data_IF_804665144346
#
_entry.id   IF_804665144346
#
_cell.length_a   1.000
_cell.length_b   1.000
_cell.length_c   1.000
_cell.angle_alpha   90.00
_cell.angle_beta   90.00
_cell.angle_gamma   90.00
#
_symmetry.space_group_name_H-M   'P 1'
#
loop_
_entity.id
_entity.type
_entity.pdbx_description
1 polymer ?
#
# COMPACT_ATOMS: atom_id res chain seq x y z
N UNK A 1 3.74 -38.80 -25.91
CA UNK A 1 4.55 -39.46 -27.17
C UNK A 1 4.10 -39.04 -27.97
N UNK A 2 4.86 -38.93 -29.05
CA UNK A 2 4.72 -38.36 -30.54
C UNK A 2 3.73 -37.13 -30.39
N UNK A 3 4.28 -36.19 -31.56
CA UNK A 3 4.80 -36.15 -32.11
C UNK A 3 5.70 -34.44 -32.78
N UNK A 4 6.51 -34.36 -32.79
CA UNK A 4 7.22 -33.26 -33.91
C UNK A 4 6.96 -32.91 -35.34
N UNK A 5 6.05 -32.10 -35.58
CA UNK A 5 5.85 -31.59 -37.43
C UNK A 5 6.78 -30.31 -37.23
N UNK A 6 8.01 -30.57 -38.06
CA UNK A 6 9.31 -29.45 -38.34
C UNK A 6 8.10 -29.51 -40.51
N UNK A 7 8.32 -28.04 -40.86
CA UNK A 7 7.71 -27.85 -42.04
C UNK A 7 8.77 -26.97 -42.39
N UNK A 8 10.02 -26.83 -43.42
CA UNK A 8 11.16 -26.51 -43.07
C UNK A 8 11.01 -25.21 -44.38
N UNK A 9 11.45 -24.45 -44.77
CA UNK A 9 12.30 -23.32 -45.51
C UNK A 9 11.99 -23.76 -46.69
N UNK A 10 12.09 -23.01 -47.87
CA UNK A 10 12.71 -23.22 -49.48
C UNK A 10 12.75 -21.74 -49.65
N UNK A 11 14.04 -21.38 -49.89
CA UNK A 11 14.55 -20.43 -50.72
C UNK A 11 13.70 -19.77 -52.13
N UNK A 12 13.23 -18.88 -52.25
CA UNK A 12 13.06 -18.23 -54.08
C UNK A 12 13.24 -16.96 -53.82
N UNK A 13 13.70 -16.35 -54.70
CA UNK A 13 14.46 -15.04 -55.37
C UNK A 13 13.14 -13.73 -55.94
N UNK A 14 14.10 -12.58 -55.41
CA UNK A 14 13.38 -11.27 -56.28
C UNK A 14 11.51 -10.75 -56.00
N UNK A 15 11.57 -8.99 -56.09
CA UNK A 15 10.34 -8.72 -56.62
C UNK A 15 9.33 -8.11 -55.57
N UNK A 16 9.41 -7.02 -56.07
CA UNK A 16 8.64 -6.10 -55.20
C UNK A 16 7.38 -6.45 -53.90
N UNK A 17 7.95 -5.34 -52.49
CA UNK A 17 7.29 -4.96 -51.41
C UNK A 17 6.10 -4.52 -51.90
N UNK A 18 5.15 -5.48 -52.11
CA UNK A 18 3.63 -4.74 -51.42
C UNK A 18 3.41 -5.55 -49.76
N UNK A 19 3.36 -5.07 -48.83
CA UNK A 19 3.41 -5.82 -47.39
C UNK A 19 1.99 -6.35 -47.25
N UNK A 20 1.60 -7.28 -48.04
CA UNK A 20 0.21 -8.53 -47.14
C UNK A 20 0.38 -8.09 -45.38
N UNK A 21 -0.94 -7.74 -44.65
CA UNK A 21 -0.77 -8.08 -43.20
C UNK A 21 -0.02 -9.45 -42.80
N UNK A 22 0.49 -9.82 -41.92
CA UNK A 22 0.81 -11.28 -41.54
C UNK A 22 -0.38 -11.42 -40.73
N UNK A 23 -0.13 -13.18 -41.18
CA UNK A 23 -1.28 -13.38 -40.59
C UNK A 23 -1.57 -13.69 -38.66
N UNK A 24 -2.47 -13.54 -38.62
CA UNK A 24 -2.93 -13.47 -36.93
C UNK A 24 -2.51 -15.02 -36.23
N UNK A 25 -1.76 -15.56 -35.41
CA UNK A 25 -1.81 -16.37 -35.15
C UNK A 25 -2.66 -16.56 -33.93
N UNK A 26 -3.46 -17.04 -34.16
CA UNK A 26 -4.67 -17.45 -32.92
C UNK A 26 -4.49 -18.35 -32.48
N UNK A 27 -3.87 -18.80 -30.94
CA UNK A 27 -4.01 -20.41 -30.45
C UNK A 27 -5.67 -20.22 -29.68
N UNK A 28 -6.08 -21.24 -29.72
CA UNK A 28 -7.13 -21.46 -28.65
C UNK A 28 -7.18 -22.74 -28.45
N UNK A 29 -7.30 -22.69 -26.74
CA UNK A 29 -7.43 -23.91 -26.10
C UNK A 29 -8.93 -23.63 -25.10
N UNK A 30 -9.11 -24.95 -24.92
CA UNK A 30 -10.03 -25.32 -24.19
C UNK A 30 -9.88 -26.11 -22.79
N UNK A 31 -10.66 -26.27 -21.91
CA UNK A 31 -10.71 -27.36 -21.04
C UNK A 31 -9.27 -27.20 -20.11
N UNK A 32 -8.53 -26.53 -20.55
CA UNK A 32 -7.15 -26.66 -19.65
C UNK A 32 -7.12 -26.22 -18.37
N UNK A 33 -6.89 -26.55 -16.87
CA UNK A 33 -6.69 -25.90 -16.23
C UNK A 33 -5.89 -25.58 -15.76
N UNK A 34 -4.32 -25.54 -16.81
CA UNK A 34 -3.43 -24.88 -16.53
C UNK A 34 -2.79 -24.50 -17.72
N UNK A 35 -1.81 -23.54 -18.11
CA UNK A 35 -1.47 -22.98 -19.49
C UNK A 35 -0.17 -22.13 -19.44
N UNK A 36 0.77 -23.12 -19.44
CA UNK A 36 2.38 -22.42 -19.27
C UNK A 36 2.67 -21.84 -20.21
N UNK A 37 2.76 -20.63 -20.69
CA UNK A 37 3.25 -20.17 -21.65
C UNK A 37 5.23 -19.81 -21.33
N UNK A 38 5.53 -20.57 -22.51
CA UNK A 38 7.22 -20.93 -22.10
C UNK A 38 8.14 -19.36 -22.11
N UNK A 39 9.21 -18.95 -21.11
CA UNK A 39 10.02 -18.02 -21.58
C UNK A 39 10.31 -17.69 -22.96
N UNK A 40 9.64 -16.76 -23.62
CA UNK A 40 10.22 -16.66 -24.44
C UNK A 40 10.00 -14.91 -24.35
N UNK A 41 11.16 -14.52 -24.50
CA UNK A 41 11.82 -12.83 -24.25
C UNK A 41 10.62 -11.96 -25.15
N UNK A 42 10.02 -11.58 -25.99
CA UNK A 42 9.53 -10.87 -26.91
C UNK A 42 7.72 -11.40 -27.05
N UNK A 43 7.20 -10.74 -27.47
CA UNK A 43 6.10 -11.00 -27.99
C UNK A 43 5.65 -9.72 -29.21
N UNK A 44 5.98 -9.48 -30.74
CA UNK A 44 5.87 -8.77 -31.27
C UNK A 44 4.88 -8.52 -31.78
N UNK A 45 3.76 -7.87 -31.10
CA UNK A 45 1.89 -7.53 -31.14
C UNK A 45 1.59 -6.77 -30.38
N UNK A 46 0.56 -6.70 -30.77
CA UNK A 46 -0.79 -6.40 -29.17
C UNK A 46 -1.14 -7.50 -29.20
N UNK A 47 -0.89 -8.57 -27.94
CA UNK A 47 -1.74 -9.58 -27.65
C UNK A 47 -3.08 -8.82 -26.89
N UNK A 48 -4.25 -9.87 -27.12
CA UNK A 48 -5.56 -9.76 -26.36
C UNK A 48 -6.09 -10.84 -25.97
N UNK A 49 -5.81 -11.48 -24.40
CA UNK A 49 -6.62 -12.49 -24.14
C UNK A 49 -8.00 -12.58 -23.83
N UNK A 50 -8.86 -13.33 -24.58
CA UNK A 50 -10.53 -13.68 -24.12
C UNK A 50 -10.36 -14.77 -23.39
N UNK A 51 -11.24 -14.69 -22.03
CA UNK A 51 -11.19 -16.09 -21.22
C UNK A 51 -12.59 -15.99 -21.67
N UNK A 52 -13.39 -16.68 -21.58
CA UNK A 52 -14.55 -17.16 -21.79
C UNK A 52 -14.58 -18.31 -20.81
N UNK A 53 -15.67 -18.14 -19.53
CA UNK A 53 -15.97 -19.37 -19.02
C UNK A 53 -17.44 -19.84 -19.00
N UNK A 54 -17.14 -21.19 -19.84
CA UNK A 54 -18.49 -21.92 -19.78
C UNK A 54 -19.29 -22.54 -18.38
N UNK A 55 -20.40 -21.57 -18.13
CA UNK A 55 -21.44 -21.82 -17.04
C UNK A 55 -21.76 -22.84 -16.93
N UNK A 56 -21.80 -24.05 -17.64
CA UNK A 56 -22.11 -25.72 -17.54
C UNK A 56 -20.99 -26.37 -16.32
N UNK A 57 -19.98 -25.86 -16.46
CA UNK A 57 -18.87 -26.50 -16.16
C UNK A 57 -19.07 -26.96 -14.69
N UNK A 58 -18.53 -25.34 -14.07
CA UNK A 58 -18.84 -25.52 -12.31
C UNK A 58 -20.24 -25.97 -11.65
N UNK A 59 -21.43 -25.83 -12.36
CA UNK A 59 -22.82 -26.83 -11.75
C UNK A 59 -21.92 -27.80 -11.87
N UNK A 60 -21.09 -29.21 -12.25
CA UNK A 60 -21.19 -30.01 -12.85
C UNK A 60 -19.94 -30.57 -11.46
N UNK A 61 -18.96 -29.71 -10.87
CA UNK A 61 -18.15 -29.63 -10.13
C UNK A 61 -19.05 -29.24 -8.39
N UNK A 62 -19.97 -28.31 -8.01
CA UNK A 62 -20.65 -28.56 -6.86
C UNK A 62 -21.66 -30.15 -6.63
N UNK A 63 -22.39 -30.61 -7.92
CA UNK A 63 -22.64 -31.73 -7.74
C UNK A 63 -22.01 -33.10 -6.73
N UNK A 64 -20.99 -32.57 -7.07
CA UNK A 64 -19.90 -34.25 -6.70
C UNK A 64 -19.43 -33.98 -5.62
N UNK A 65 -19.78 -33.13 -4.59
CA UNK A 65 -19.54 -32.64 -3.15
C UNK A 65 -20.37 -33.38 -2.08
N UNK A 66 -21.64 -33.51 -2.59
CA UNK A 66 -22.17 -34.49 -1.55
C UNK A 66 -22.56 -35.40 -1.77
N UNK A 67 -22.45 -36.57 -1.84
CA UNK A 67 -23.64 -37.90 -1.78
C UNK A 67 -24.18 -38.50 -0.50
N UNK A 68 -25.43 -38.56 -0.56
CA UNK A 68 -26.31 -39.37 0.15
C UNK A 68 -27.62 -39.62 -0.56
N UNK A 69 -27.97 -40.45 -0.35
CA UNK A 69 -28.28 -41.27 -1.12
C UNK A 69 -29.72 -41.37 -1.89
N UNK A 70 -30.64 -41.95 -2.90
CA UNK A 70 -31.84 -42.34 -3.43
C UNK A 70 -32.98 -42.58 -2.53
N UNK A 71 -34.09 -41.91 -2.61
CA UNK A 71 -35.48 -42.52 -2.72
C UNK A 71 -36.46 -41.19 -3.80
N UNK A 72 -36.58 -41.97 -4.38
CA UNK A 72 -37.62 -41.23 -5.54
C UNK A 72 -39.03 -41.42 -4.85
N UNK A 73 -40.27 -40.83 -4.68
CA UNK A 73 -41.52 -41.12 -5.36
C UNK A 73 -42.34 -39.99 -5.49
N UNK A 74 -42.90 -39.73 -6.36
CA UNK A 74 -43.45 -38.32 -6.82
C UNK A 74 -44.93 -38.23 -7.03
N UNK A 75 -46.08 -37.85 -6.85
CA UNK A 75 -47.44 -37.32 -6.54
C UNK A 75 -48.62 -38.26 -5.99
N UNK A 76 -49.64 -37.57 -5.46
CA UNK A 76 -50.91 -38.07 -5.53
C UNK A 76 -51.36 -39.35 -4.27
N UNK A 77 -52.19 -39.76 -3.73
CA UNK A 77 -53.81 -38.88 -3.60
C UNK A 77 -54.39 -38.98 -2.31
N UNK A 78 -55.09 -38.04 -2.41
CA UNK A 78 -56.75 -38.59 -1.45
C UNK A 78 -56.47 -37.64 0.26
N UNK A 79 -57.74 -37.23 0.04
CA UNK A 79 -58.94 -36.81 1.38
C UNK A 79 -58.23 -37.32 3.01
N UNK A 80 -58.74 -36.79 4.05
CA UNK A 80 -59.77 -35.89 5.02
C UNK A 80 -59.40 -35.22 5.77
N UNK A 81 -60.14 -34.48 6.80
CA UNK A 81 -61.62 -33.92 6.72
C UNK A 81 -61.34 -32.07 6.84
N UNK A 82 -62.27 -31.76 7.70
CA UNK A 82 -63.05 -29.82 8.53
C UNK A 82 -63.36 -30.09 9.76
N UNK A 83 -63.36 -28.80 10.21
CA UNK A 83 -63.36 -28.67 11.56
C UNK A 83 -64.87 -28.88 12.27
N UNK A 84 -65.21 -28.94 13.43
CA UNK A 84 -66.07 -27.88 13.52
C UNK A 84 -65.52 -26.91 14.84
N UNK A 85 -66.50 -25.52 14.70
CA UNK A 85 -66.29 -24.48 16.82
C UNK A 85 -67.75 -23.91 16.29
N UNK A 86 -68.55 -24.53 17.29
CA UNK A 86 -69.78 -23.01 18.07
C UNK A 86 -70.67 -23.88 18.52
N UNK A 87 -70.69 -23.79 19.91
CA UNK A 87 -72.35 -22.73 20.50
C UNK A 87 -72.04 -22.33 21.78
N UNK A 88 -72.92 -20.79 22.05
CA UNK A 88 -72.99 -20.37 23.08
C UNK A 88 -74.04 -20.06 23.75
N UNK A 89 -74.27 -19.58 24.91
CA UNK A 89 -75.19 -18.93 25.97
C UNK A 89 -76.03 -19.72 26.60
N UNK A 90 -76.49 -19.01 27.59
CA UNK A 90 -77.11 -17.65 28.23
C UNK A 90 -77.29 -17.68 29.60
N UNK A 91 -77.13 -16.02 29.64
CA UNK A 91 -77.54 -15.37 30.89
C UNK A 91 -76.71 -15.24 32.52
N UNK A 92 -77.24 -14.31 33.48
CA UNK A 92 -76.59 -13.95 34.64
C UNK A 92 -76.96 -13.98 35.54
N UNK A 93 -76.55 -13.88 36.67
CA UNK A 93 -77.16 -14.06 38.22
C UNK A 93 -76.57 -13.50 39.06
N UNK A 94 -76.52 -12.63 40.05
CA UNK A 94 -75.91 -11.93 40.88
C UNK A 94 -75.76 -12.71 42.01
N UNK A 95 -74.34 -12.73 43.07
CA UNK A 95 -74.71 -12.36 44.04
C UNK A 95 -73.46 -12.26 45.05
N UNK A 96 -73.21 -11.51 46.05
CA UNK A 96 -72.27 -11.13 47.41
C UNK A 96 -71.67 -12.52 47.93
N UNK A 97 -70.67 -12.45 48.84
CA UNK A 97 -70.00 -11.29 49.64
C UNK A 97 -68.44 -11.84 49.68
N UNK A 98 -68.03 -10.29 49.78
CA UNK A 98 -67.08 -10.13 51.51
C UNK A 98 -65.61 -11.18 51.36
N UNK A 99 -64.31 -10.60 51.92
CA UNK A 99 -63.73 -10.36 52.56
C UNK A 99 -62.54 -11.71 53.16
N UNK A 100 -60.92 -11.40 52.90
CA UNK A 100 -60.06 -12.12 53.05
C UNK A 100 -59.11 -11.20 52.46
N UNK A 101 -57.97 -10.55 53.43
CA UNK A 101 -56.73 -10.23 53.17
C UNK A 101 -55.48 -10.91 52.68
N UNK A 102 -54.81 -10.83 52.05
CA UNK A 102 -53.78 -11.55 51.85
C UNK A 102 -53.47 -12.01 52.81
N UNK A 103 -52.42 -13.03 52.54
CA UNK A 103 -51.72 -13.64 53.50
C UNK A 103 -50.69 -13.46 53.52
N UNK A 104 -49.25 -12.94 54.19
CA UNK A 104 -47.98 -12.83 53.72
C UNK A 104 -47.18 -13.90 54.32
N UNK A 105 -46.94 -14.50 53.54
CA UNK A 105 -45.47 -15.86 53.59
C UNK A 105 -44.49 -15.86 52.74
N UNK A 106 -43.09 -16.13 53.36
CA UNK A 106 -41.60 -15.72 52.51
C UNK A 106 -42.14 -16.80 51.03
N UNK A 107 -41.73 -16.60 50.10
CA UNK A 107 -41.73 -17.18 48.67
C UNK A 107 -40.18 -17.43 48.55
N UNK A 108 -39.38 -18.50 49.12
CA UNK A 108 -38.01 -18.96 49.11
C UNK A 108 -37.79 -19.11 47.33
N UNK A 109 -38.78 -19.59 46.79
CA UNK A 109 -38.93 -19.42 45.14
C UNK A 109 -38.26 -18.22 43.96
N UNK A 110 -37.78 -16.74 44.86
CA UNK A 110 -37.85 -15.81 43.73
C UNK A 110 -35.88 -15.68 44.62
N UNK A 111 -35.70 -16.52 45.75
CA UNK A 111 -34.11 -15.54 46.06
C UNK A 111 -33.01 -17.03 45.17
N UNK A 112 -33.40 -17.86 44.98
CA UNK A 112 -32.85 -18.94 44.32
C UNK A 112 -32.49 -18.30 42.53
N UNK A 113 -33.49 -17.56 41.89
CA UNK A 113 -33.64 -16.97 41.05
C UNK A 113 -32.33 -15.92 40.76
N UNK A 114 -32.62 -15.30 41.75
CA UNK A 114 -31.34 -13.94 41.69
C UNK A 114 -29.82 -14.40 41.59
N UNK A 115 -29.44 -15.72 42.42
CA UNK A 115 -28.79 -16.20 42.33
C UNK A 115 -28.23 -16.83 40.92
N UNK A 116 -28.99 -17.42 40.27
CA UNK A 116 -29.03 -18.19 38.62
C UNK A 116 -28.86 -16.85 37.96
N UNK A 117 -29.43 -16.11 38.25
CA UNK A 117 -29.15 -14.68 36.93
C UNK A 117 -27.88 -14.16 37.30
N UNK A 118 -27.77 -14.28 38.31
CA UNK A 118 -26.35 -13.68 38.91
C UNK A 118 -24.75 -14.28 38.60
N UNK A 119 -25.03 -15.70 38.70
CA UNK A 119 -23.93 -16.44 38.21
C UNK A 119 -23.91 -16.76 36.29
N UNK A 120 -25.02 -16.35 35.86
CA UNK A 120 -25.40 -16.15 34.36
C UNK A 120 -24.38 -15.22 33.56
N UNK A 121 -24.74 -13.34 34.52
CA UNK A 121 -24.03 -12.67 34.26
C UNK A 121 -22.45 -12.37 34.27
N UNK A 122 -21.93 -13.11 35.70
CA UNK A 122 -20.88 -13.48 35.81
C UNK A 122 -20.23 -14.00 34.92
N UNK A 123 -20.57 -15.57 34.41
CA UNK A 123 -20.02 -15.88 33.53
C UNK A 123 -19.92 -15.11 32.03
N UNK A 124 -21.32 -14.40 32.39
CA UNK A 124 -20.62 -13.63 30.53
C UNK A 124 -19.96 -12.62 30.62
N UNK A 125 -19.69 -12.06 31.87
CA UNK A 125 -18.29 -10.82 32.19
C UNK A 125 -17.37 -11.51 31.53
N UNK A 126 -16.98 -12.66 32.54
CA UNK A 126 -15.66 -13.39 32.30
C UNK A 126 -15.68 -13.82 30.77
N UNK A 127 -15.92 -14.10 30.39
CA UNK A 127 -16.59 -14.39 28.55
C UNK A 127 -16.50 -13.49 27.96
N UNK A 128 -16.53 -12.41 27.97
CA UNK A 128 -16.46 -11.21 27.26
C UNK A 128 -15.14 -10.34 27.41
N UNK A 129 -14.38 -10.66 28.97
CA UNK A 129 -13.08 -10.07 29.58
C UNK A 129 -11.92 -10.83 28.91
N UNK A 130 -12.45 -12.23 28.80
CA UNK A 130 -11.52 -13.12 28.20
C UNK A 130 -11.45 -13.11 26.72
N UNK A 131 -12.24 -12.79 25.74
CA UNK A 131 -12.60 -12.54 24.46
C UNK A 131 -11.99 -11.36 23.79
N UNK A 132 -12.20 -10.05 24.44
CA UNK A 132 -11.39 -9.08 24.56
C UNK A 132 -10.35 -8.66 24.86
N UNK A 133 -9.44 -9.59 26.24
CA UNK A 133 -8.13 -9.93 25.98
C UNK A 133 -7.30 -10.65 24.75
N UNK A 134 -8.16 -12.08 24.11
CA UNK A 134 -7.55 -12.52 23.43
C UNK A 134 -7.92 -11.59 21.74
N UNK A 135 -8.57 -10.67 21.69
CA UNK A 135 -8.52 -9.32 20.51
C UNK A 135 -7.76 -8.51 20.84
N UNK A 136 -7.35 -7.97 21.75
CA UNK A 136 -5.88 -7.17 22.37
C UNK A 136 -4.74 -7.80 21.97
N UNK A 137 -4.93 -8.96 22.38
CA UNK A 137 -2.97 -9.80 22.44
C UNK A 137 -3.16 -10.16 20.57
N UNK A 138 -4.22 -10.50 20.19
CA UNK A 138 -3.85 -10.83 18.83
C UNK A 138 -3.26 -9.71 17.90
N UNK A 139 -3.42 -8.84 17.99
CA UNK A 139 -3.21 -7.29 17.24
C UNK A 139 -1.74 -7.11 17.63
N UNK A 140 -0.78 -8.28 18.55
CA UNK A 140 0.23 -7.68 18.73
C UNK A 140 1.59 -9.27 18.54
N UNK A 141 0.47 -10.51 18.23
CA UNK A 141 1.51 -11.36 17.26
C UNK A 141 2.47 -11.39 15.83
N UNK A 142 2.93 -11.75 16.07
CA UNK A 142 4.31 -11.36 14.57
C UNK A 142 3.71 -11.90 13.21
N UNK A 143 3.23 -11.29 12.53
CA UNK A 143 2.38 -11.84 11.15
C UNK A 143 3.12 -11.89 10.25
N UNK A 144 3.27 -12.89 9.34
CA UNK A 144 3.67 -12.71 7.94
C UNK A 144 5.50 -12.96 7.68
N UNK A 145 6.24 -13.83 8.15
CA UNK A 145 7.44 -14.51 7.70
C UNK A 145 7.02 -15.52 6.70
N UNK A 146 7.88 -15.33 5.41
CA UNK A 146 7.95 -16.21 4.22
C UNK A 146 6.79 -16.19 3.45
N UNK A 147 6.46 -14.98 2.75
CA UNK A 147 5.55 -14.93 1.68
C UNK A 147 6.64 -14.36 0.54
N UNK A 148 6.89 -15.15 -0.57
CA UNK A 148 7.94 -15.45 -1.66
C UNK A 148 6.57 -14.55 -2.83
N UNK A 149 8.03 -13.47 -3.26
CA UNK A 149 7.75 -12.42 -4.14
C UNK A 149 7.00 -12.49 -5.23
N UNK A 150 5.95 -13.16 -5.54
CA UNK A 150 4.45 -13.34 -6.91
C UNK A 150 3.99 -11.72 -6.58
N UNK A 151 4.69 -10.92 -8.50
CA UNK A 151 3.92 -9.94 -8.76
C UNK A 151 2.65 -10.50 -8.94
N UNK A 152 1.73 -11.12 -8.08
CA UNK A 152 0.15 -11.55 -8.56
C UNK A 152 -0.57 -10.52 -9.17
N UNK A 153 -1.02 -10.66 -10.16
CA UNK A 153 -1.87 -9.94 -11.15
C UNK A 153 -3.71 -9.09 -9.70
N UNK A 154 -3.64 -9.83 -8.96
CA UNK A 154 -4.42 -9.44 -7.90
C UNK A 154 -4.21 -8.28 -7.18
N UNK A 155 -3.80 -7.23 -7.80
CA UNK A 155 -4.21 -5.96 -7.23
C UNK A 155 -5.11 -5.14 -6.55
N UNK A 156 -4.66 -5.63 -4.86
CA UNK A 156 -6.00 -5.44 -3.35
C UNK A 156 -6.42 -4.29 -2.67
N UNK A 157 -6.63 -3.59 -3.54
CA UNK A 157 -7.14 -2.12 -3.61
C UNK A 157 -7.06 -1.62 -1.44
N UNK A 158 -7.10 -2.73 -1.17
CA UNK A 158 -7.29 -2.65 0.91
C UNK A 158 -5.95 -2.77 1.12
N UNK A 159 -4.87 -3.30 0.45
CA UNK A 159 -4.14 -3.14 1.39
C UNK A 159 -2.30 -2.35 0.93
N UNK A 160 -2.97 -1.60 0.20
CA UNK A 160 -1.99 -0.22 0.38
C UNK A 160 -2.94 1.33 0.73
N UNK A 161 -2.28 2.06 1.29
CA UNK A 161 -2.56 3.43 1.66
C UNK A 161 -2.72 4.10 0.95
N UNK A 162 -4.00 4.68 0.66
CA UNK A 162 -4.27 4.94 -0.88
C UNK A 162 -4.53 6.79 -0.23
N UNK A 163 -3.62 8.20 -0.81
CA UNK A 163 -3.59 9.33 -0.20
C UNK A 163 -4.59 10.25 -0.93
N UNK A 164 -4.88 9.46 -1.76
CA UNK A 164 -6.10 10.67 -2.64
C UNK A 164 -5.79 10.57 -3.90
N UNK A 165 -6.49 10.89 -4.87
CA UNK A 165 -6.48 11.35 -6.30
C UNK A 165 -5.85 9.91 -7.07
N UNK A 166 -5.71 8.41 -6.53
CA UNK A 166 -5.18 7.48 -6.89
C UNK A 166 -3.51 7.85 -6.67
N UNK A 167 -3.61 7.94 -5.80
CA UNK A 167 -1.65 8.15 -5.03
C UNK A 167 -1.58 7.01 -4.11
N UNK A 168 -0.94 5.50 -4.53
CA UNK A 168 -0.27 4.81 -3.73
C UNK A 168 0.99 5.45 -2.86
N UNK A 169 0.79 4.61 -1.78
CA UNK A 169 1.95 4.40 -0.90
C UNK A 169 2.50 2.69 -1.26
N UNK A 170 3.39 3.03 -1.97
CA UNK A 170 4.50 1.86 -2.10
C UNK A 170 5.34 1.67 -1.09
N UNK A 171 4.67 0.73 0.02
CA UNK A 171 5.63 0.23 1.26
C UNK A 171 7.23 -0.07 0.45
N UNK A 172 8.23 -0.58 1.56
CA UNK A 172 9.56 -0.98 0.91
C UNK A 172 9.78 -1.95 0.65
N UNK A 173 8.90 -2.87 1.21
CA UNK A 173 8.47 -4.42 1.06
C UNK A 173 8.19 -4.58 -0.79
N UNK A 174 6.97 -3.74 -0.79
CA UNK A 174 6.36 -3.72 -2.63
C UNK A 174 7.43 -3.16 -3.64
N UNK A 175 8.21 -2.57 -3.20
CA UNK A 175 9.39 -2.07 -3.76
C UNK A 175 10.61 -3.13 -4.52
N UNK A 176 10.40 -4.06 -3.10
CA UNK A 176 11.82 -4.89 -2.85
C UNK A 176 12.97 -4.49 -2.32
N UNK A 177 12.74 -3.24 -1.59
CA UNK A 177 14.02 -2.79 -0.85
C UNK A 177 14.46 -4.03 -0.26
N UNK A 178 16.15 -4.06 -0.09
CA UNK A 178 16.82 -4.62 0.85
C UNK A 178 16.55 -4.94 1.89
N UNK A 179 16.24 -5.80 2.59
CA UNK A 179 15.43 -6.32 4.13
C UNK A 179 16.62 -6.03 5.41
N UNK A 180 17.82 -5.80 5.10
CA UNK A 180 19.21 -5.34 6.03
C UNK A 180 19.68 -3.79 6.18
N UNK A 181 19.18 -3.33 5.03
CA UNK A 181 19.43 -2.05 4.79
C UNK A 181 18.04 -1.39 5.68
N UNK A 182 18.72 -0.49 6.72
CA UNK A 182 18.21 0.56 7.64
C UNK A 182 18.79 1.74 8.13
N UNK A 183 18.40 2.54 8.04
CA UNK A 183 19.22 3.85 9.15
C UNK A 183 18.52 3.69 10.54
N UNK A 184 19.05 4.09 11.67
CA UNK A 184 18.81 3.80 13.47
C UNK A 184 18.14 5.06 13.95
N UNK A 185 18.72 6.08 13.09
CA UNK A 185 18.40 7.07 13.69
C UNK A 185 16.49 7.90 13.28
N UNK A 186 16.05 8.46 14.56
CA UNK A 186 14.60 8.33 14.53
C UNK A 186 14.75 10.03 14.51
N UNK A 187 13.57 10.20 13.53
CA UNK A 187 12.86 11.18 13.32
C UNK A 187 11.63 11.95 14.78
N UNK A 188 12.26 13.16 15.08
CA UNK A 188 11.33 13.74 16.07
C UNK A 188 10.02 14.23 15.46
N UNK A 189 9.27 13.90 16.29
CA UNK A 189 7.91 14.43 15.75
C UNK A 189 7.14 15.52 16.30
N UNK A 190 6.09 16.50 16.27
CA UNK A 190 5.77 16.78 14.79
C UNK A 190 7.26 17.28 14.01
N UNK A 191 7.34 17.04 12.86
CA UNK A 191 8.58 17.68 12.21
C UNK A 191 8.36 19.10 11.42
N UNK A 192 9.17 20.00 11.38
CA UNK A 192 8.53 21.27 11.51
C UNK A 192 9.03 21.50 9.85
N UNK A 193 10.08 21.32 9.47
CA UNK A 193 10.66 21.28 8.23
C UNK A 193 10.54 19.85 6.92
N UNK A 194 10.76 20.12 5.65
CA UNK A 194 10.22 19.39 5.00
C UNK A 194 11.25 20.06 3.66
N UNK A 195 12.01 18.95 3.61
CA UNK A 195 13.40 19.41 2.34
C UNK A 195 12.89 18.64 1.06
N UNK A 196 12.65 19.50 -0.14
CA UNK A 196 12.67 18.73 -1.26
C UNK A 196 13.59 18.53 -2.19
N UNK A 197 14.01 17.36 -2.61
CA UNK A 197 15.26 17.18 -3.53
C UNK A 197 14.71 16.49 -4.61
N UNK A 198 15.97 16.10 -5.77
CA UNK A 198 15.62 15.02 -6.92
C UNK A 198 17.16 14.55 -7.00
N UNK A 199 16.84 13.64 -7.53
CA UNK A 199 17.54 12.13 -8.54
C UNK A 199 19.00 13.38 -9.13
N UNK A 200 18.53 13.66 -10.09
CA UNK A 200 19.39 14.53 -10.90
C UNK A 200 20.44 13.55 -12.46
N UNK A 201 19.81 12.07 -12.30
CA UNK A 201 20.24 11.51 -12.99
C UNK A 201 19.59 12.02 -14.51
N UNK A 202 20.89 12.11 -15.59
CA UNK A 202 20.00 12.42 -16.74
C UNK A 202 19.34 10.92 -17.41
N UNK A 203 18.07 9.87 -17.10
CA UNK A 203 17.30 9.23 -17.20
C UNK A 203 16.19 10.08 -17.55
N UNK A 204 15.33 9.08 -18.40
CA UNK A 204 13.64 8.98 -18.42
C UNK A 204 12.98 9.04 -17.04
N UNK A 205 12.08 9.59 -17.04
CA UNK A 205 11.78 9.62 -15.67
C UNK A 205 10.71 8.58 -15.86
N UNK A 206 10.59 7.96 -14.36
CA UNK A 206 9.76 6.12 -14.66
C UNK A 206 8.05 6.53 -14.77
N UNK A 207 7.63 5.94 -15.33
CA UNK A 207 6.49 6.38 -15.74
C UNK A 207 5.49 4.86 -15.24
N UNK A 208 5.56 3.59 -14.78
CA UNK A 208 4.80 2.74 -14.26
C UNK A 208 5.23 1.85 -13.05
N UNK A 209 4.59 1.25 -11.89
CA UNK A 209 5.13 1.54 -10.64
C UNK A 209 6.27 0.10 -10.90
N UNK A 210 6.46 -0.73 -11.92
CA UNK A 210 7.71 -1.81 -11.90
C UNK A 210 8.86 -0.91 -12.46
N UNK A 211 8.77 0.36 -13.12
CA UNK A 211 9.81 1.10 -13.52
C UNK A 211 10.20 2.11 -12.33
N UNK A 212 9.55 1.90 -11.58
CA UNK A 212 9.19 3.42 -10.75
C UNK A 212 10.26 2.25 -9.36
N UNK A 213 9.71 1.34 -9.56
CA UNK A 213 10.53 0.18 -8.08
C UNK A 213 11.54 -0.06 -8.75
N UNK A 214 11.93 -0.31 -9.71
CA UNK A 214 13.45 -1.00 -10.36
C UNK A 214 14.71 1.09 -9.64
N UNK A 215 13.87 1.54 -9.78
CA UNK A 215 14.34 3.05 -10.12
C UNK A 215 14.78 3.35 -8.36
N UNK A 216 13.86 2.98 -7.52
CA UNK A 216 14.13 2.84 -6.16
C UNK A 216 15.44 1.59 -5.13
N UNK A 217 15.18 0.36 -6.37
CA UNK A 217 16.10 -0.58 -5.55
C UNK A 217 17.55 0.07 -6.34
N UNK A 218 17.81 0.70 -7.43
CA UNK A 218 18.77 0.58 -8.28
C UNK A 218 19.63 2.18 -7.25
N UNK A 219 19.04 3.37 -6.10
CA UNK A 219 18.85 4.47 -5.67
C UNK A 219 19.53 3.97 -4.14
N UNK A 220 18.76 2.73 -3.40
CA UNK A 220 19.43 2.14 -2.73
C UNK A 220 20.51 1.02 -2.98
N UNK A 221 20.71 0.57 -3.93
CA UNK A 221 21.74 0.22 -4.10
C UNK A 221 23.01 1.25 -4.20
N UNK A 222 22.87 2.33 -5.22
CA UNK A 222 23.98 3.13 -5.06
C UNK A 222 24.23 4.36 -3.63
N UNK A 223 23.17 4.75 -3.00
CA UNK A 223 23.27 4.86 -1.84
C UNK A 223 23.97 3.89 -0.48
N UNK A 224 24.17 2.81 -0.54
CA UNK A 224 24.66 1.85 0.11
C UNK A 224 26.17 1.99 -0.78
N UNK A 225 26.13 1.19 -1.81
CA UNK A 225 27.46 0.91 -2.38
C UNK A 225 28.56 2.10 -2.90
N UNK A 226 28.10 3.27 -3.32
CA UNK A 226 29.26 4.28 -3.83
C UNK A 226 28.58 5.30 -2.85
N UNK A 227 28.07 5.28 -1.38
CA UNK A 227 27.86 6.59 -0.55
C UNK A 227 28.10 6.31 0.53
N UNK A 228 28.11 4.84 0.83
CA UNK A 228 28.01 4.03 2.26
C UNK A 228 27.00 4.64 3.42
N UNK A 229 26.10 4.75 3.01
CA UNK A 229 24.44 5.16 3.56
C UNK A 229 24.46 3.90 4.36
N UNK A 230 24.06 3.66 5.54
CA UNK A 230 22.89 2.55 6.18
C UNK A 230 21.54 2.21 5.15
N UNK A 231 20.85 3.02 4.67
CA UNK A 231 20.17 2.99 3.48
C UNK A 231 20.04 4.53 2.71
N UNK A 232 18.80 3.89 1.65
CA UNK A 232 18.65 5.02 0.73
C UNK A 232 18.81 6.42 1.33
N UNK A 233 18.65 7.46 0.98
CA UNK A 233 18.82 8.82 1.73
C UNK A 233 17.73 9.80 2.21
N UNK A 234 16.45 9.15 1.12
CA UNK A 234 15.70 10.32 1.63
C UNK A 234 14.02 9.15 2.10
N UNK A 235 13.35 10.14 3.38
CA UNK A 235 11.92 9.44 3.29
C UNK A 235 10.80 9.20 2.68
N UNK A 236 10.79 9.55 1.29
CA UNK A 236 9.56 9.52 0.59
C UNK A 236 10.39 9.63 -0.72
N UNK A 237 10.17 9.22 -1.61
CA UNK A 237 10.14 9.23 -3.35
C UNK A 237 9.25 9.41 -3.92
N UNK A 238 8.37 10.19 -4.71
CA UNK A 238 7.49 10.55 -5.84
C UNK A 238 8.05 10.26 -7.36
N UNK A 239 7.49 9.09 -7.98
CA UNK A 239 7.30 8.01 -8.85
C UNK A 239 6.53 8.87 -10.04
N UNK A 240 7.15 9.55 -11.16
CA UNK A 240 6.68 10.07 -12.18
C UNK A 240 5.22 9.08 -12.55
N UNK A 241 5.37 8.26 -12.06
CA UNK A 241 3.69 7.50 -12.30
C UNK A 241 2.63 8.41 -11.18
N UNK A 242 3.04 8.69 -10.79
CA UNK A 242 2.33 9.03 -9.69
C UNK A 242 2.17 8.98 -8.12
N UNK A 243 2.95 7.96 -7.75
CA UNK A 243 2.55 6.74 -6.75
C UNK A 243 4.47 7.68 -5.59
N UNK A 244 3.62 7.27 -4.38
CA UNK A 244 4.68 8.07 -3.47
C UNK A 244 5.62 6.35 -3.08
N UNK A 245 6.71 6.29 -3.17
CA UNK A 245 7.65 5.39 -2.48
C UNK A 245 8.25 5.31 -1.16
N UNK A 246 8.07 4.54 0.18
CA UNK A 246 8.51 4.33 1.05
C UNK A 246 10.05 4.56 0.87
N UNK A 247 11.06 5.20 1.27
CA UNK A 247 12.63 5.55 1.74
C UNK A 247 12.66 4.54 2.93
N UNK A 248 13.66 6.11 3.63
CA UNK A 248 13.19 5.88 5.39
C UNK A 248 11.54 5.99 5.67
N UNK A 249 10.46 6.45 5.32
CA UNK A 249 9.52 6.35 5.97
C UNK A 249 9.24 7.77 6.66
N UNK A 250 8.27 7.27 8.00
CA UNK A 250 8.24 8.74 8.93
C UNK A 250 8.73 8.79 9.93
N UNK A 251 9.37 7.63 10.41
CA UNK A 251 10.11 7.62 11.82
C UNK A 251 11.03 7.12 11.90
N UNK A 252 12.23 7.58 10.78
CA UNK A 252 13.77 7.55 10.60
C UNK A 252 14.02 8.96 10.23
N UNK A 253 15.40 9.42 10.41
CA UNK A 253 15.58 10.20 9.86
C UNK A 253 16.40 10.27 8.51
N UNK A 254 16.21 11.45 7.79
CA UNK A 254 17.12 11.30 5.89
C UNK A 254 18.63 11.64 6.09
N UNK A 255 19.16 11.53 5.10
CA UNK A 255 20.66 11.81 5.33
C UNK A 255 21.13 13.22 4.82
N UNK A 256 20.23 14.02 5.26
CA UNK A 256 20.45 15.54 5.10
C UNK A 256 20.52 16.36 5.99
N UNK A 257 19.21 16.25 7.25
CA UNK A 257 18.93 16.61 8.82
C UNK A 257 18.50 16.03 9.18
N UNK A 258 18.99 15.62 10.24
CA UNK A 258 18.35 14.59 11.28
C UNK A 258 16.92 14.95 11.67
N UNK A 259 16.48 16.31 11.75
CA UNK A 259 15.46 16.94 12.18
C UNK A 259 14.39 17.18 10.79
N UNK A 260 14.36 16.83 10.33
CA UNK A 260 13.80 17.33 8.89
C UNK A 260 13.23 15.94 8.12
N UNK A 261 12.24 15.85 7.54
CA UNK A 261 11.46 14.96 6.32
C UNK A 261 11.95 15.24 4.95
N UNK A 262 12.16 14.09 4.50
CA UNK A 262 12.96 14.52 2.58
C UNK A 262 12.34 14.02 1.80
N UNK A 263 11.67 14.76 0.87
CA UNK A 263 10.86 14.00 0.07
C UNK A 263 11.85 14.29 -1.33
N UNK A 264 12.09 13.27 -2.25
CA UNK A 264 12.75 13.27 -3.22
C UNK A 264 11.67 13.24 -4.86
N UNK A 265 11.84 13.80 -5.54
CA UNK A 265 11.49 13.67 -6.80
C UNK A 265 11.91 13.02 -7.53
N UNK A 266 11.47 11.76 -8.30
CA UNK A 266 12.09 10.68 -8.88
C UNK A 266 12.06 11.86 -10.42
N UNK A 267 13.15 11.74 -10.86
CA UNK A 267 13.86 12.67 -12.34
C UNK A 267 15.06 13.65 -12.34
N UNK A 268 15.11 14.15 -13.73
CA UNK A 268 15.86 14.89 -13.95
C UNK A 268 14.96 16.18 -14.41
N UNK A 269 15.63 17.30 -13.03
CA UNK A 269 14.65 18.81 -13.03
C UNK A 269 15.57 20.25 -13.06
N UNK A 270 16.79 19.34 -13.52
CA UNK A 270 17.30 20.57 -14.08
C UNK A 270 16.73 20.91 -15.96
N UNK A 271 16.69 20.37 -16.48
CA UNK A 271 16.22 20.58 -18.08
C UNK A 271 14.56 20.18 -18.17
N UNK A 272 14.13 19.03 -17.29
CA UNK A 272 12.66 19.00 -17.84
C UNK A 272 11.58 19.61 -16.54
N UNK A 273 10.33 19.50 -16.55
CA UNK A 273 9.28 19.87 -16.23
C UNK A 273 8.71 19.18 -14.71
N UNK A 274 8.68 18.98 -14.14
CA UNK A 274 8.15 17.69 -12.70
C UNK A 274 6.61 17.55 -13.43
N UNK A 275 6.05 16.37 -12.86
CA UNK A 275 4.92 16.16 -13.52
C UNK A 275 3.47 16.38 -12.50
N UNK A 276 2.53 17.29 -12.66
CA UNK A 276 1.50 17.30 -11.72
C UNK A 276 1.26 16.51 -10.83
N UNK A 277 1.44 15.37 -11.63
CA UNK A 277 0.74 13.35 -10.58
C UNK A 277 1.94 13.63 -9.76
N UNK A 278 3.02 14.05 -9.52
CA UNK A 278 4.10 14.27 -8.60
C UNK A 278 3.86 15.60 -7.80
N UNK A 279 3.45 16.52 -8.21
CA UNK A 279 2.69 17.45 -7.30
C UNK A 279 1.51 17.32 -6.51
N UNK A 280 0.74 16.54 -7.07
CA UNK A 280 -0.38 16.02 -6.29
C UNK A 280 0.02 15.07 -5.56
N UNK A 281 0.61 14.26 -5.54
CA UNK A 281 0.91 12.93 -4.56
C UNK A 281 2.10 13.71 -3.49
N UNK A 282 3.10 14.71 -3.81
CA UNK A 282 3.14 15.86 -2.74
C UNK A 282 2.62 16.26 -2.01
N UNK A 283 1.40 17.17 -2.07
CA UNK A 283 0.16 17.26 -1.58
C UNK A 283 -0.53 16.75 -0.76
N UNK A 284 -0.93 15.53 -1.12
CA UNK A 284 -1.39 14.73 -0.23
C UNK A 284 -0.57 13.89 0.73
N UNK A 285 0.47 13.83 0.22
CA UNK A 285 1.54 13.00 0.90
C UNK A 285 1.59 14.10 2.89
N UNK A 286 1.93 15.76 2.51
CA UNK A 286 2.02 16.24 3.23
C UNK A 286 0.94 16.38 4.15
N UNK A 287 0.09 16.68 3.39
CA UNK A 287 -1.53 16.95 3.88
C UNK A 287 -1.66 15.90 5.05
N UNK A 288 -1.75 14.27 4.72
CA UNK A 288 -1.66 13.16 5.86
C UNK A 288 -0.54 13.40 6.61
N UNK A 289 0.50 13.59 6.42
CA UNK A 289 1.73 13.72 7.55
C UNK A 289 1.18 15.23 8.53
N UNK A 290 0.33 16.04 8.48
CA UNK A 290 -0.11 17.13 9.26
C UNK A 290 -1.13 16.02 10.00
N UNK A 291 -2.32 15.33 9.40
CA UNK A 291 -2.90 14.93 9.35
C UNK A 291 -2.98 13.75 11.06
N UNK A 292 -2.11 13.26 10.26
CA UNK A 292 -1.16 12.32 11.63
C UNK A 292 -0.48 12.08 12.34
N UNK A 293 -0.36 13.84 12.48
CA UNK A 293 0.99 14.70 13.56
C UNK A 293 2.05 14.14 13.41
N UNK A 294 2.85 14.06 12.21
CA UNK A 294 3.59 13.35 11.83
C UNK A 294 5.03 14.49 11.21
N UNK A 295 4.09 15.62 10.90
CA UNK A 295 4.33 17.05 10.56
C UNK A 295 3.49 18.28 11.53
N UNK A 296 4.11 19.29 11.22
CA UNK A 296 3.92 20.31 12.01
C UNK A 296 2.95 21.18 11.31
N UNK A 297 1.45 21.40 11.73
CA UNK A 297 0.57 22.38 11.28
C UNK A 297 1.29 23.50 10.30
N UNK A 298 2.44 23.72 10.61
CA UNK A 298 2.63 24.81 10.24
C UNK A 298 4.12 24.87 9.50
N UNK A 299 4.44 23.30 9.10
CA UNK A 299 6.02 23.03 8.43
C UNK A 299 6.13 24.10 7.43
N UNK A 300 7.73 23.96 7.33
CA UNK A 300 8.31 24.85 6.32
C UNK A 300 8.89 24.30 5.12
N UNK A 301 8.50 24.52 4.03
CA UNK A 301 9.24 23.46 2.87
C UNK A 301 10.15 24.46 1.91
N UNK A 302 11.14 23.58 2.04
CA UNK A 302 12.73 24.19 1.38
C UNK A 302 13.26 22.97 -0.01
N UNK A 303 14.06 23.54 -0.48
CA UNK A 303 14.73 23.57 -1.47
C UNK A 303 16.01 23.04 -1.21
N UNK A 304 16.92 21.68 -1.68
CA UNK A 304 17.89 21.09 -0.81
C UNK A 304 18.98 21.87 -0.95
N UNK A 305 18.93 23.17 -2.45
CA UNK A 305 20.31 24.16 -2.64
C UNK A 305 20.02 25.17 -1.80
N UNK A 306 19.04 25.21 -0.99
CA UNK A 306 18.71 26.46 0.10
C UNK A 306 19.24 25.82 1.19
N UNK A 307 19.93 24.49 1.41
CA UNK A 307 20.05 23.63 3.06
C UNK A 307 21.65 23.06 2.45
N UNK A 308 22.01 23.57 0.83
CA UNK A 308 23.89 22.68 0.57
C UNK A 308 24.11 23.62 -0.55
N UNK A 309 24.94 24.99 -0.20
CA UNK A 309 25.31 25.26 -1.80
C UNK A 309 26.02 24.56 -2.73
N UNK A 310 26.56 23.34 -2.64
CA UNK A 310 27.09 22.81 -3.63
C UNK A 310 26.52 21.38 -4.30
N UNK A 311 25.15 21.96 -4.38
CA UNK A 311 24.04 21.03 -5.51
C UNK A 311 22.73 21.67 -6.09
N UNK A 312 23.16 21.50 -6.84
CA UNK A 312 21.47 22.27 -8.13
C UNK A 312 20.31 21.76 -7.48
N UNK A 313 20.00 20.48 -7.11
CA UNK A 313 19.02 19.54 -6.09
C UNK A 313 18.22 20.42 -5.48
N UNK A 314 17.00 20.93 -6.15
CA UNK A 314 16.63 19.74 -6.96
C UNK A 314 15.83 19.93 -8.07
N UNK A 315 17.14 20.53 -8.80
CA UNK A 315 17.16 21.18 -10.21
C UNK A 315 16.22 22.66 -10.23
N UNK A 316 16.15 23.46 -11.42
CA UNK A 316 15.68 24.76 -11.40
C UNK A 316 14.14 24.44 -12.21
N UNK A 317 13.58 23.99 -12.89
CA UNK A 317 12.14 23.49 -13.19
C UNK A 317 11.38 23.25 -12.05
N UNK A 318 11.89 22.46 -11.02
CA UNK A 318 11.27 22.36 -9.62
C UNK A 318 11.40 22.96 -9.15
N UNK A 319 12.55 23.58 -8.82
CA UNK A 319 12.25 25.03 -7.84
C UNK A 319 11.82 25.93 -8.03
N UNK A 320 11.31 26.32 -9.69
CA UNK A 320 10.69 27.31 -10.03
C UNK A 320 9.13 27.22 -10.11
N UNK A 321 9.09 25.91 -9.66
CA UNK A 321 7.34 25.42 -8.87
C UNK A 321 7.49 24.87 -7.54
N UNK A 322 7.86 24.91 -7.19
CA UNK A 322 8.27 25.08 -5.71
C UNK A 322 8.51 26.34 -4.48
N UNK A 323 8.89 27.41 -5.26
CA UNK A 323 8.69 28.59 -4.89
C UNK A 323 7.28 29.17 -4.44
N UNK A 324 6.11 28.81 -5.72
CA UNK A 324 5.19 29.24 -5.29
C UNK A 324 4.05 28.06 -4.78
N UNK A 325 4.57 27.36 -3.98
CA UNK A 325 3.84 26.80 -2.96
C UNK A 325 3.38 27.78 -2.00
N UNK A 326 2.20 27.32 -1.08
CA UNK A 326 2.00 28.12 0.18
C UNK A 326 2.45 28.11 1.66
N UNK A 327 4.00 26.75 1.30
CA UNK A 327 4.27 26.28 2.58
C UNK A 327 5.69 26.90 2.81
N UNK A 328 6.64 27.05 1.04
CA UNK A 328 7.29 27.75 0.81
C UNK A 328 7.97 28.60 2.05
N UNK A 329 9.37 28.28 2.44
CA UNK A 329 10.19 29.25 2.85
C UNK A 329 11.28 29.87 2.58
N UNK A 330 11.78 31.64 2.19
CA UNK A 330 12.51 31.96 1.66
C UNK A 330 14.25 32.10 2.36
N UNK A 331 14.18 31.26 3.20
CA UNK A 331 15.62 30.94 3.56
C UNK A 331 16.70 31.05 2.88
N UNK A 332 17.94 31.08 3.73
CA UNK A 332 19.40 31.26 2.76
C UNK A 332 18.88 31.90 1.30
N UNK A 333 18.16 32.74 0.84
CA UNK A 333 18.39 33.56 -0.32
C UNK A 333 18.92 35.19 0.51
N UNK A 334 19.10 36.22 -0.51
CA UNK A 334 19.83 37.32 0.25
C UNK A 334 19.33 38.24 0.99
N UNK A 335 18.12 38.15 1.59
CA UNK A 335 16.88 38.92 2.65
C UNK A 335 16.92 38.11 3.41
N UNK A 336 17.01 36.68 3.72
CA UNK A 336 16.82 35.90 4.87
C UNK A 336 17.85 35.02 5.46
N UNK A 337 17.92 34.93 7.12
CA UNK A 337 18.82 33.73 7.58
C UNK A 337 18.73 32.36 6.87
N UNK A 338 19.68 31.53 7.34
CA UNK A 338 19.87 30.25 6.76
C UNK A 338 19.00 29.72 7.36
N UNK A 339 18.22 28.17 6.85
CA UNK A 339 17.46 27.54 6.80
C UNK A 339 17.07 26.97 8.48
N UNK A 340 16.55 26.74 9.20
CA UNK A 340 16.68 26.69 10.33
C UNK A 340 17.08 27.22 11.30
N UNK A 341 17.60 28.67 11.31
CA UNK A 341 18.33 29.30 12.08
C UNK A 341 17.72 29.43 13.56
N UNK A 342 16.10 29.23 13.43
CA UNK A 342 15.20 29.60 14.61
C UNK A 342 14.96 28.69 15.16
N UNK A 343 15.65 27.40 14.67
CA UNK A 343 15.79 26.13 15.55
C UNK A 343 17.09 25.70 15.93
N UNK A 344 18.19 26.60 15.66
CA UNK A 344 19.73 26.26 16.15
C UNK A 344 19.87 25.52 15.06
N UNK A 345 19.67 25.17 13.41
CA UNK A 345 20.16 24.08 12.63
C UNK A 345 21.27 24.71 12.21
N UNK A 346 22.41 24.16 11.81
CA UNK A 346 23.44 24.91 10.71
C UNK A 346 23.58 25.87 9.77
N UNK A 347 24.15 26.16 9.02
CA UNK A 347 23.53 26.81 7.93
C UNK A 347 24.05 25.91 6.69
N UNK A 348 24.33 24.84 6.78
CA UNK A 348 24.93 23.70 5.87
C UNK A 348 23.87 22.58 6.65
N UNK A 349 23.40 22.06 6.15
CA UNK A 349 22.24 20.49 6.35
C UNK A 349 23.53 19.55 5.49
N UNK A 350 23.89 18.55 6.63
CA UNK A 350 24.78 17.40 5.14
C UNK A 350 25.23 16.34 6.18
N UNK A 351 24.42 16.33 7.47
CA UNK A 351 24.88 14.57 8.08
C UNK A 351 25.33 13.93 7.36
N UNK A 352 24.82 13.26 6.17
CA UNK A 352 25.62 12.71 5.65
C UNK A 352 26.95 12.63 5.55
N UNK A 353 27.83 13.61 5.14
CA UNK A 353 29.58 13.62 5.06
C UNK A 353 29.78 13.64 7.07
N UNK A 354 28.71 14.37 8.01
CA UNK A 354 29.53 14.34 9.06
C UNK A 354 29.46 12.36 9.60
N UNK A 355 28.34 12.06 8.82
CA UNK A 355 28.18 10.25 9.51
C UNK A 355 29.65 9.77 8.70
N UNK A 356 29.95 9.58 7.25
CA UNK A 356 31.13 9.31 6.87
C UNK A 356 32.11 10.10 7.20
N UNK A 357 32.67 10.96 7.20
CA UNK A 357 33.67 11.61 8.61
C UNK A 357 33.93 10.24 9.93
N UNK A 358 32.88 10.58 10.84
CA UNK A 358 32.84 9.88 11.66
C UNK A 358 33.31 8.45 11.91
N UNK A 359 32.80 7.47 10.69
CA UNK A 359 33.03 6.30 10.48
C UNK A 359 34.11 5.97 9.55
N UNK A 360 35.23 6.98 9.62
CA UNK A 360 36.82 6.95 8.88
C UNK A 360 36.54 6.74 7.47
N UNK A 361 34.88 6.97 6.59
CA UNK A 361 34.66 6.39 5.18
C UNK A 361 35.19 7.93 4.48
N UNK A 362 36.30 7.66 3.53
CA UNK A 362 36.88 8.76 2.69
C UNK A 362 36.34 7.98 1.07
N UNK A 363 35.17 8.61 0.82
CA UNK A 363 34.78 8.25 -0.81
C UNK A 363 35.89 8.94 -1.98
N UNK A 364 36.72 8.00 -2.32
CA UNK A 364 37.15 8.29 -3.81
C UNK A 364 36.62 9.15 -4.94
N UNK A 365 35.01 8.97 -5.02
CA UNK A 365 34.29 9.53 -5.68
C UNK A 365 34.30 10.58 -5.86
N UNK A 366 33.74 11.09 -4.83
CA UNK A 366 33.55 12.73 -4.25
C UNK A 366 34.78 13.04 -4.41
N UNK A 367 36.30 12.44 -3.97
CA UNK A 367 37.19 13.56 -4.42
C UNK A 367 37.31 13.84 -5.66
N UNK A 368 37.14 12.84 -6.65
CA UNK A 368 37.52 12.84 -8.12
C UNK A 368 36.59 13.98 -8.64
N UNK A 369 34.90 13.96 -8.02
CA UNK A 369 33.73 15.10 -8.24
C UNK A 369 34.82 15.95 -8.39
N UNK A 370 35.13 16.53 -7.42
CA UNK A 370 35.53 18.10 -6.66
C UNK A 370 37.03 18.29 -8.05
N UNK A 371 37.52 17.96 -7.85
CA UNK A 371 38.77 18.22 -9.24
C UNK A 371 38.04 18.03 -10.51
N UNK A 372 37.27 17.72 -11.29
CA UNK A 372 36.76 17.73 -12.48
C UNK A 372 35.35 19.16 -12.41
N UNK A 373 34.75 19.82 -11.27
CA UNK A 373 34.07 20.96 -11.29
C UNK A 373 34.91 22.27 -11.01
N UNK A 374 35.98 21.84 -10.49
CA UNK A 374 37.38 23.06 -10.61
C UNK A 374 38.41 23.35 -11.70
N UNK A 375 37.94 22.18 -13.03
CA UNK A 375 38.85 22.28 -14.08
C UNK A 375 38.34 22.56 -15.44
#
# INVERSE_FOLDING_TARGET
>A
MATNHQNGLSTGNGGNTTVQPAATSVINLSNSSDVVIGPMTQYQGSVTIYQYMDATVEASRIASKFPLPMRSRSLTEFYDLVFPSHLSFPTAGRNNQNRGLPSAEPSTLRQERYFIYGALIFFAIVGFSTAIYFIVNQVRGPADIDREILFDTNYHRRTMPNLGNSHMIIERRNWGSQLDAHASIQLEHPVQYVIVTHIGLRSKNCTGMHECANRMRMLQDAAIGERNLPDIPSNFYLGGDGNVYVGRGWDIANSYHNRTLSVCFIGDFQTYEPKESQFSALHHLLTYGVIQRKLASDYKLVARRQTKPTTASPGDMLYARLVRLSRWNPCGTQAYAHCGAELGFPSVWDDEHDFNERNGIHNPLLIHRKSTEEE
#
